data_IF_765789325590
#
_entry.id   IF_765789325590
#
_cell.length_a   1.000
_cell.length_b   1.000
_cell.length_c   1.000
_cell.angle_alpha   90.00
_cell.angle_beta   90.00
_cell.angle_gamma   90.00
#
_symmetry.space_group_name_H-M   'P 1'
#
loop_
_entity.id
_entity.type
_entity.pdbx_description
1 polymer ?
#
# COMPACT_ATOMS: atom_id res chain seq x y z
N UNK A 1 -4.33 34.12 -22.69
CA UNK A 1 -3.77 32.85 -22.81
C UNK A 1 -3.54 32.43 -20.94
N UNK A 2 -2.87 33.21 -20.08
CA UNK A 2 -2.22 33.04 -18.85
C UNK A 2 -3.20 32.50 -17.93
N UNK A 3 -4.91 33.30 -18.11
CA UNK A 3 -5.50 32.36 -17.45
C UNK A 3 -6.47 31.08 -17.78
N UNK A 4 -6.30 30.68 -18.99
CA UNK A 4 -6.30 29.15 -19.60
C UNK A 4 -5.28 28.34 -19.28
N UNK A 5 -4.01 28.30 -19.21
CA UNK A 5 -2.87 27.74 -18.88
C UNK A 5 -3.06 27.19 -17.50
N UNK A 6 -3.27 28.33 -16.62
CA UNK A 6 -3.71 27.63 -15.03
C UNK A 6 -4.36 27.25 -14.73
N UNK A 7 -5.80 27.19 -15.35
CA UNK A 7 -7.04 26.26 -15.51
C UNK A 7 -6.28 24.53 -16.00
N UNK A 8 -5.88 24.86 -17.15
CA UNK A 8 -5.24 23.30 -17.52
C UNK A 8 -4.43 22.44 -16.66
N UNK A 9 -3.26 23.75 -16.19
CA UNK A 9 -2.79 22.78 -15.26
C UNK A 9 -3.05 22.45 -13.70
N UNK A 10 -4.13 22.96 -13.65
CA UNK A 10 -5.26 22.84 -12.41
C UNK A 10 -5.89 21.41 -12.34
N UNK A 11 -6.64 21.38 -13.56
CA UNK A 11 -7.20 20.38 -13.96
C UNK A 11 -6.18 19.10 -13.76
N UNK A 12 -5.39 19.09 -14.65
CA UNK A 12 -4.63 17.83 -14.86
C UNK A 12 -4.11 17.64 -13.28
N UNK A 13 -3.48 18.32 -12.41
CA UNK A 13 -3.31 18.46 -10.82
C UNK A 13 -3.89 17.55 -10.38
N UNK A 14 -5.35 17.93 -10.15
CA UNK A 14 -6.44 17.61 -10.23
C UNK A 14 -6.73 15.83 -10.50
N UNK A 15 -6.62 15.55 -11.30
CA UNK A 15 -6.93 13.96 -12.35
C UNK A 15 -5.69 13.51 -11.60
N UNK A 16 -4.14 14.05 -11.52
CA UNK A 16 -3.67 12.99 -11.04
C UNK A 16 -3.46 13.18 -9.78
N UNK A 17 -3.86 13.49 -8.80
CA UNK A 17 -4.23 13.32 -7.61
C UNK A 17 -5.37 12.54 -7.22
N UNK A 18 -6.70 12.60 -7.93
CA UNK A 18 -7.76 11.64 -7.92
C UNK A 18 -7.36 10.37 -8.16
N UNK A 19 -6.28 10.23 -9.60
CA UNK A 19 -5.83 8.84 -9.56
C UNK A 19 -5.57 8.00 -8.15
N UNK A 20 -4.53 8.21 -7.66
CA UNK A 20 -3.73 8.47 -6.61
C UNK A 20 -4.22 7.93 -5.40
N UNK A 21 -5.56 9.19 -5.12
CA UNK A 21 -6.10 9.15 -4.00
C UNK A 21 -7.26 6.99 -4.22
N UNK A 22 -7.71 7.14 -5.63
CA UNK A 22 -8.45 6.07 -5.92
C UNK A 22 -7.16 4.16 -5.98
N UNK A 23 -6.10 4.80 -6.55
CA UNK A 23 -5.26 3.42 -6.41
C UNK A 23 -5.01 3.42 -4.79
N UNK A 24 -4.54 4.31 -3.49
CA UNK A 24 -5.15 4.08 -2.34
C UNK A 24 -5.77 3.78 -1.91
N UNK A 25 -6.73 3.93 -1.89
CA UNK A 25 -8.21 3.51 -1.27
C UNK A 25 -8.51 2.29 -1.70
N UNK A 26 -8.02 1.23 -2.75
CA UNK A 26 -8.45 0.24 -3.45
C UNK A 26 -7.47 -0.85 -2.15
N UNK A 27 -6.54 0.01 -1.66
CA UNK A 27 -5.32 -1.04 -0.74
C UNK A 27 -5.75 -0.45 0.72
N UNK A 28 -7.01 0.10 1.20
CA UNK A 28 -6.95 0.37 2.77
C UNK A 28 -7.56 -0.63 3.19
N UNK A 29 -7.24 -1.72 4.31
CA UNK A 29 -7.32 -2.53 5.33
C UNK A 29 -7.20 -2.15 6.63
N UNK A 30 -8.03 -1.80 7.47
CA UNK A 30 -7.19 -1.91 9.09
C UNK A 30 -6.86 -3.61 9.71
N UNK A 31 -5.63 -2.96 10.00
CA UNK A 31 -4.67 -3.83 10.06
C UNK A 31 -5.37 -4.72 11.66
N UNK A 32 -5.95 -4.51 13.03
CA UNK A 32 -6.54 -5.27 13.67
C UNK A 32 -7.64 -6.11 13.16
N UNK A 33 -8.30 -5.95 12.15
CA UNK A 33 -9.63 -6.50 11.85
C UNK A 33 -8.61 -7.49 10.72
N UNK A 34 -7.55 -7.61 10.05
CA UNK A 34 -7.18 -7.99 8.98
C UNK A 34 -6.47 -9.21 9.56
N UNK A 35 -5.70 -9.04 10.74
CA UNK A 35 -5.01 -9.89 11.61
C UNK A 35 -5.71 -11.14 11.86
N UNK A 36 -6.56 -10.20 12.84
CA UNK A 36 -7.96 -11.59 13.18
C UNK A 36 -8.68 -12.68 12.18
N UNK A 37 -8.64 -12.23 11.16
CA UNK A 37 -9.11 -12.76 10.06
C UNK A 37 -8.22 -13.65 9.25
N UNK A 38 -6.84 -13.36 9.18
CA UNK A 38 -5.73 -14.18 8.83
C UNK A 38 -5.17 -15.30 9.55
N UNK A 39 -5.01 -14.51 10.96
CA UNK A 39 -4.91 -15.81 11.88
C UNK A 39 -6.05 -17.30 12.48
N UNK A 40 -7.27 -16.55 12.20
CA UNK A 40 -8.07 -17.42 11.82
C UNK A 40 -8.45 -18.54 11.13
N UNK A 41 -8.02 -17.71 9.36
CA UNK A 41 -7.69 -18.89 8.31
C UNK A 41 -6.43 -19.21 8.35
N UNK A 42 -5.25 -18.92 8.75
CA UNK A 42 -4.33 -19.87 8.82
C UNK A 42 -4.46 -21.07 10.19
N UNK A 43 -5.29 -20.93 10.83
CA UNK A 43 -5.58 -21.99 11.60
C UNK A 43 -6.87 -22.98 11.16
N UNK A 44 -7.39 -22.33 10.38
CA UNK A 44 -8.80 -23.43 9.43
C UNK A 44 -8.34 -23.45 8.32
N UNK A 45 -8.05 -23.23 7.35
CA UNK A 45 -7.60 -23.62 5.62
C UNK A 45 -6.33 -22.52 5.16
N UNK A 46 -5.49 -22.86 5.52
CA UNK A 46 -4.35 -22.05 5.06
C UNK A 46 -4.28 -21.62 3.49
N UNK A 47 -4.90 -22.68 2.47
CA UNK A 47 -5.19 -22.63 1.17
C UNK A 47 -5.68 -21.41 0.83
N UNK A 48 -6.81 -20.94 1.57
CA UNK A 48 -7.77 -20.34 1.78
C UNK A 48 -7.54 -18.47 2.05
N UNK A 49 -6.80 -18.79 2.86
CA UNK A 49 -5.47 -17.63 3.70
C UNK A 49 -4.64 -16.74 2.68
N UNK A 50 -4.20 -18.05 1.84
CA UNK A 50 -3.23 -17.75 0.80
C UNK A 50 -3.78 -16.76 -0.65
N UNK A 51 -5.01 -17.33 -1.28
CA UNK A 51 -6.16 -16.62 -1.82
C UNK A 51 -6.08 -15.25 -1.48
N UNK A 52 -6.69 -15.10 -0.25
CA UNK A 52 -6.70 -13.82 0.11
C UNK A 52 -5.78 -12.84 0.57
N UNK A 53 -4.45 -13.61 0.68
CA UNK A 53 -3.37 -12.60 0.47
C UNK A 53 -3.10 -12.05 -0.75
N UNK A 54 -3.27 -12.76 -1.53
CA UNK A 54 -3.87 -12.36 -3.47
C UNK A 54 -4.25 -11.22 -3.61
N UNK A 55 -5.55 -11.50 -3.15
CA UNK A 55 -6.89 -10.58 -3.45
C UNK A 55 -6.22 -9.01 -3.04
N UNK A 56 -5.56 -8.96 -1.87
CA UNK A 56 -5.08 -7.32 -1.42
C UNK A 56 -3.68 -6.97 -2.01
N UNK A 57 -3.66 -6.74 -2.77
CA UNK A 57 -1.96 -6.22 -2.71
C UNK A 57 -1.31 -4.65 -2.61
N UNK A 58 -0.60 -4.79 -2.20
CA UNK A 58 0.09 -3.65 -1.73
C UNK A 58 -0.13 -3.14 -0.41
N UNK A 59 -0.52 -4.07 0.35
CA UNK A 59 -0.86 -4.59 2.27
C UNK A 59 0.46 -5.68 2.86
N UNK A 60 -0.05 -5.38 4.29
CA UNK A 60 0.99 -6.65 4.54
C UNK A 60 0.33 -8.24 3.87
N UNK A 61 -0.95 -8.10 3.62
CA UNK A 61 -1.66 -9.76 3.09
C UNK A 61 -0.48 -9.98 2.08
N UNK A 62 -0.18 -8.89 1.44
CA UNK A 62 0.77 -9.51 -0.09
C UNK A 62 2.42 -9.93 0.13
N UNK A 63 2.31 -9.18 1.54
CA UNK A 63 4.38 -9.78 2.26
C UNK A 63 3.68 -11.05 2.88
N UNK A 64 2.35 -11.35 3.07
CA UNK A 64 2.35 -12.90 3.96
C UNK A 64 2.24 -13.88 2.33
N UNK A 65 1.50 -13.43 1.57
CA UNK A 65 1.05 -14.76 0.80
C UNK A 65 2.52 -14.93 -0.16
N UNK A 66 3.42 -13.91 -0.33
CA UNK A 66 4.87 -13.83 -0.86
C UNK A 66 5.55 -14.75 -0.02
N UNK A 67 5.62 -15.02 1.43
CA UNK A 67 6.22 -15.82 2.15
C UNK A 67 5.22 -17.10 2.17
N UNK A 68 4.20 -16.92 1.88
CA UNK A 68 3.31 -18.54 1.93
C UNK A 68 3.94 -19.50 0.90
N UNK A 69 4.01 -18.55 -0.53
CA UNK A 69 4.38 -18.80 -1.92
C UNK A 69 5.53 -19.51 -1.68
N UNK A 70 6.69 -18.60 -1.23
CA UNK A 70 8.13 -18.94 -0.75
C UNK A 70 8.37 -20.55 -0.04
N UNK A 71 7.90 -20.48 0.99
CA UNK A 71 7.69 -21.71 2.02
C UNK A 71 7.08 -22.76 1.09
N UNK A 72 5.98 -22.88 0.38
CA UNK A 72 5.41 -23.35 -0.59
C UNK A 72 6.19 -24.14 -1.52
N UNK A 73 7.62 -23.34 -1.72
CA UNK A 73 8.55 -23.73 -2.86
C UNK A 73 9.07 -24.45 -2.04
N UNK A 74 9.43 -24.42 -0.82
CA UNK A 74 10.74 -24.95 -0.79
C UNK A 74 10.56 -26.21 0.07
N UNK A 75 9.28 -26.78 -0.06
CA UNK A 75 8.63 -28.21 0.53
C UNK A 75 9.10 -28.78 1.93
N UNK A 76 9.86 -27.87 2.42
CA UNK A 76 10.49 -28.53 3.70
C UNK A 76 9.19 -28.59 4.78
N UNK A 77 9.92 -29.05 5.64
CA UNK A 77 8.80 -28.39 7.23
C UNK A 77 9.45 -28.36 8.26
N UNK A 78 11.10 -28.09 7.93
CA UNK A 78 12.46 -27.91 9.16
C UNK A 78 12.25 -26.58 9.45
N UNK A 79 11.74 -26.04 10.96
CA UNK A 79 11.25 -24.73 11.41
C UNK A 79 12.62 -23.81 11.02
N UNK A 80 13.78 -25.15 10.91
CA UNK A 80 14.98 -23.78 10.84
C UNK A 80 15.07 -23.55 9.13
N UNK A 81 14.77 -24.16 8.27
CA UNK A 81 14.33 -24.17 6.95
C UNK A 81 13.82 -22.64 6.79
N UNK A 82 12.53 -23.17 7.25
CA UNK A 82 11.07 -22.32 6.87
C UNK A 82 11.44 -20.74 7.21
N UNK A 83 12.21 -20.55 8.58
CA UNK A 83 12.96 -19.52 9.67
C UNK A 83 13.67 -18.59 8.41
N UNK A 84 14.74 -19.55 7.80
CA UNK A 84 15.61 -18.80 6.49
C UNK A 84 14.99 -18.23 5.77
N UNK A 85 13.91 -18.95 5.02
CA UNK A 85 13.06 -18.30 4.03
C UNK A 85 11.94 -17.38 3.88
N UNK A 86 10.80 -17.21 5.10
CA UNK A 86 10.34 -16.35 5.32
C UNK A 86 11.16 -14.93 5.44
N UNK A 87 11.91 -14.89 6.50
CA UNK A 87 12.41 -13.17 6.79
C UNK A 87 13.10 -12.74 5.92
N UNK A 88 13.51 -13.23 4.86
CA UNK A 88 14.49 -12.54 3.75
C UNK A 88 13.35 -12.44 2.56
N UNK A 89 12.22 -13.43 2.54
CA UNK A 89 11.10 -13.76 1.52
C UNK A 89 10.10 -12.10 1.98
N UNK A 90 9.85 -12.41 3.10
CA UNK A 90 8.88 -10.77 3.89
C UNK A 90 9.29 -9.74 3.89
N UNK A 91 10.56 -9.53 3.98
CA UNK A 91 11.68 -8.41 4.24
C UNK A 91 11.70 -7.79 2.84
N UNK A 92 11.86 -8.79 1.77
CA UNK A 92 12.52 -8.08 0.49
C UNK A 92 10.51 -7.60 -0.51
N UNK A 93 9.54 -8.15 0.03
CA UNK A 93 8.00 -8.05 0.03
C UNK A 93 8.04 -6.89 0.81
N UNK A 94 8.11 -6.88 1.76
CA UNK A 94 8.34 -5.07 2.39
C UNK A 94 8.70 -4.09 1.90
N UNK A 95 10.06 -4.15 0.86
CA UNK A 95 10.66 -2.79 0.26
C UNK A 95 9.89 -3.40 -1.13
N UNK A 96 8.80 -4.19 -1.55
CA UNK A 96 8.45 -3.56 -2.38
C UNK A 96 7.04 -2.63 -2.95
N UNK A 97 6.21 -2.77 -1.25
CA UNK A 97 5.04 -1.90 -0.70
C UNK A 97 5.55 -1.24 -0.58
N UNK A 98 7.28 -0.59 0.43
CA UNK A 98 7.48 0.65 0.47
C UNK A 98 8.08 1.39 -1.13
N UNK A 99 8.30 0.77 -2.07
CA UNK A 99 8.62 1.41 -3.34
C UNK A 99 7.23 1.93 -4.08
N UNK A 100 6.18 0.82 -3.93
CA UNK A 100 4.65 1.42 -4.13
C UNK A 100 4.33 2.45 -3.96
N UNK A 101 4.04 2.66 -2.72
CA UNK A 101 4.31 3.73 -1.76
C UNK A 101 4.71 5.11 -1.92
N UNK A 102 6.30 4.72 -2.02
CA UNK A 102 7.13 5.97 -2.33
C UNK A 102 6.76 6.61 -3.52
N UNK A 103 6.36 5.24 -4.56
CA UNK A 103 5.82 6.14 -5.98
C UNK A 103 5.16 6.77 -5.86
N UNK A 104 3.69 6.37 -5.21
CA UNK A 104 2.30 6.66 -5.12
C UNK A 104 2.64 8.57 -4.31
N UNK A 105 3.51 8.90 -3.18
CA UNK A 105 3.96 10.31 -2.60
C UNK A 105 4.82 11.36 -3.72
N UNK A 106 5.11 10.48 -4.43
CA UNK A 106 6.35 11.17 -5.12
C UNK A 106 4.92 11.40 -6.90
N UNK A 107 4.24 11.02 -6.90
CA UNK A 107 2.85 11.59 -7.83
C UNK A 107 2.58 12.37 -7.54
N UNK A 108 1.89 12.39 -5.68
CA UNK A 108 1.32 13.41 -5.04
C UNK A 108 1.76 14.80 -4.80
N UNK A 109 3.24 14.61 -4.55
CA UNK A 109 3.98 15.86 -4.71
C UNK A 109 4.24 16.70 -5.92
N UNK A 110 3.94 15.55 -7.30
CA UNK A 110 4.27 16.07 -8.40
C UNK A 110 2.97 16.87 -8.60
N UNK A 111 1.83 16.38 -8.48
CA UNK A 111 0.41 17.03 -8.30
C UNK A 111 0.11 18.51 -7.39
N UNK A 112 0.89 18.27 -6.43
CA UNK A 112 1.15 19.78 -5.42
C UNK A 112 2.07 20.72 -5.99
N UNK A 113 3.33 20.48 -6.41
CA UNK A 113 3.75 21.47 -7.11
C UNK A 113 2.98 22.05 -8.27
N UNK A 114 2.29 20.91 -9.14
CA UNK A 114 1.56 21.37 -10.10
C UNK A 114 0.31 22.61 -9.92
N UNK A 115 0.20 22.20 -8.90
CA UNK A 115 -1.01 22.99 -7.82
C UNK A 115 -0.69 24.46 -7.89
N UNK A 116 0.53 24.23 -6.90
CA UNK A 116 1.03 25.58 -6.60
C UNK A 116 1.79 26.63 -7.22
N UNK A 117 2.10 25.85 -8.92
CA UNK A 117 2.37 26.55 -9.98
C UNK A 117 0.85 27.00 -10.93
N UNK A 118 0.65 26.26 -11.13
CA UNK A 118 -0.86 26.78 -11.13
C UNK A 118 -1.80 28.14 -10.36
N UNK A 119 -1.65 28.02 -8.96
CA UNK A 119 -1.88 29.18 -8.40
C UNK A 119 -1.17 30.51 -9.01
N UNK A 120 0.21 30.10 -8.71
CA UNK A 120 1.38 31.23 -8.71
C UNK A 120 1.06 32.11 -10.54
N UNK A 121 0.49 31.33 -11.49
CA UNK A 121 0.28 31.47 -12.83
C UNK A 121 -0.98 32.15 -12.63
N UNK A 122 -1.83 32.15 -11.69
CA UNK A 122 -3.51 32.49 -11.51
C UNK A 122 -3.24 33.73 -11.00
N UNK A 123 -2.67 34.16 -9.98
CA UNK A 123 -2.28 35.21 -9.26
C UNK A 123 -1.50 36.39 -9.96
N UNK A 124 -0.55 35.82 -11.05
CA UNK A 124 0.34 36.79 -11.79
C UNK A 124 -0.92 37.21 -12.89
N UNK A 125 -2.26 36.98 -13.17
CA UNK A 125 -3.15 37.50 -14.22
C UNK A 125 -4.08 38.19 -13.51
N UNK A 126 -4.36 38.64 -12.77
CA UNK A 126 -5.12 39.73 -11.64
C UNK A 126 -6.67 39.01 -11.38
N UNK A 127 -7.43 37.72 -12.08
CA UNK A 127 -8.04 36.94 -11.51
C UNK A 127 -7.70 36.50 -9.96
N UNK A 128 -8.83 36.83 -8.95
CA UNK A 128 -8.81 36.03 -7.96
C UNK A 128 -9.08 34.71 -8.32
N UNK A 129 -8.05 33.64 -8.13
CA UNK A 129 -8.26 32.51 -8.88
C UNK A 129 -9.08 31.68 -7.82
N UNK A 130 -10.41 31.58 -6.83
CA UNK A 130 -11.08 31.46 -6.39
C UNK A 130 -10.81 29.22 -6.44
N UNK A 131 -11.08 29.12 -7.76
CA UNK A 131 -11.08 27.73 -7.98
C UNK A 131 -9.92 26.87 -7.74
N UNK A 132 -8.88 27.25 -8.24
CA UNK A 132 -7.63 26.94 -8.06
C UNK A 132 -6.60 26.94 -6.62
N UNK A 133 -7.84 28.13 -5.64
CA UNK A 133 -7.18 27.93 -4.10
C UNK A 133 -7.88 26.34 -3.30
N UNK A 134 -9.59 26.50 -4.05
CA UNK A 134 -10.21 24.78 -3.20
C UNK A 134 -9.50 23.68 -3.99
N UNK A 135 -8.62 23.70 -5.33
CA UNK A 135 -8.09 22.53 -5.86
C UNK A 135 -6.67 22.17 -4.46
N UNK A 136 -6.04 23.53 -4.94
CA UNK A 136 -4.29 23.69 -3.89
C UNK A 136 -5.03 22.84 -2.22
N UNK A 137 -5.58 23.43 -1.63
CA UNK A 137 -6.69 22.69 -0.43
C UNK A 137 -6.43 21.11 -0.66
N UNK A 138 -7.84 21.11 -1.48
CA UNK A 138 -7.84 19.69 -1.64
C UNK A 138 -6.71 18.69 -2.08
N UNK A 139 -5.93 19.27 -2.91
CA UNK A 139 -4.13 18.43 -2.77
C UNK A 139 -3.33 18.22 -1.32
N UNK A 140 -3.32 19.15 -0.97
CA UNK A 140 -2.96 19.45 0.00
C UNK A 140 -3.77 18.60 1.65
N UNK A 141 -4.73 18.19 1.98
CA UNK A 141 -5.59 17.43 2.44
C UNK A 141 -4.98 16.30 2.05
N UNK A 142 -5.37 15.74 0.93
CA UNK A 142 -4.65 14.34 0.01
C UNK A 142 -3.80 13.61 0.30
N UNK A 143 -2.85 14.88 -0.01
CA UNK A 143 -1.21 14.45 0.53
C UNK A 143 -1.28 14.19 1.74
N UNK A 144 -1.47 14.72 2.89
CA UNK A 144 -1.97 14.86 4.01
C UNK A 144 -1.91 13.79 4.26
N UNK A 145 -3.25 13.02 4.30
CA UNK A 145 -4.08 11.79 4.54
C UNK A 145 -3.21 10.56 3.56
N UNK A 146 -2.70 10.55 2.54
CA UNK A 146 -1.62 9.34 2.38
C UNK A 146 -0.63 9.53 3.18
N UNK A 147 0.15 10.08 3.53
CA UNK A 147 1.43 10.04 4.75
C UNK A 147 0.89 9.66 5.60
N UNK A 148 -0.22 9.99 6.33
CA UNK A 148 -0.94 9.00 7.47
C UNK A 148 -1.12 7.83 7.26
N UNK A 149 -1.79 7.27 5.85
CA UNK A 149 -1.73 6.06 5.46
C UNK A 149 -0.83 5.25 5.04
N UNK A 150 0.63 5.76 4.67
CA UNK A 150 1.61 5.05 4.74
C UNK A 150 2.25 4.86 6.03
N UNK A 151 1.99 5.84 6.80
CA UNK A 151 2.47 5.19 8.50
C UNK A 151 2.05 4.33 8.71
N UNK A 152 0.47 4.19 8.75
CA UNK A 152 0.01 3.12 8.67
C UNK A 152 -0.08 1.76 8.14
N UNK A 153 0.33 1.34 7.16
CA UNK A 153 1.14 0.67 6.41
C UNK A 153 2.17 -0.07 7.38
N UNK A 154 3.17 1.03 7.35
CA UNK A 154 4.43 0.42 7.74
C UNK A 154 4.16 0.16 9.41
N UNK A 155 3.26 0.68 9.83
CA UNK A 155 3.20 -0.07 11.23
C UNK A 155 2.60 -1.21 11.13
N UNK A 156 1.83 -1.72 9.77
CA UNK A 156 0.88 -2.73 9.89
C UNK A 156 1.66 -3.73 9.10
N UNK A 157 2.81 -3.68 8.81
CA UNK A 157 4.06 -4.37 7.78
C UNK A 157 4.94 -4.50 9.52
N UNK A 158 5.23 -3.91 9.93
CA UNK A 158 6.18 -4.38 11.15
C UNK A 158 5.39 -5.25 12.36
N UNK A 159 4.52 -5.13 12.64
CA UNK A 159 3.24 -5.84 13.53
C UNK A 159 3.34 -6.95 12.83
N UNK A 160 2.65 -7.13 11.64
CA UNK A 160 2.60 -8.37 10.68
C UNK A 160 4.05 -9.70 11.14
N UNK A 161 5.04 -9.00 11.02
CA UNK A 161 6.51 -9.37 10.90
C UNK A 161 6.25 -10.49 12.64
N UNK A 162 6.15 -9.11 13.34
CA UNK A 162 5.55 -10.08 14.67
C UNK A 162 4.58 -11.19 14.94
N UNK A 163 3.36 -11.01 14.47
CA UNK A 163 2.43 -11.58 15.00
C UNK A 163 2.10 -12.50 14.09
N UNK A 164 1.95 -12.65 12.66
CA UNK A 164 1.68 -13.42 11.80
C UNK A 164 2.28 -14.20 11.14
N UNK A 165 3.93 -13.72 11.02
CA UNK A 165 4.86 -14.66 10.37
C UNK A 165 5.40 -15.57 11.36
N UNK A 166 5.33 -16.03 12.12
CA UNK A 166 5.40 -17.19 13.28
C UNK A 166 4.04 -17.98 12.94
N UNK A 167 3.35 -17.24 12.88
CA UNK A 167 1.52 -18.25 12.77
C UNK A 167 1.83 -19.48 11.53
N UNK A 168 2.49 -18.10 10.56
CA UNK A 168 2.56 -18.63 8.95
C UNK A 168 3.47 -19.91 9.25
N UNK A 169 4.66 -20.07 9.97
CA UNK A 169 5.62 -21.02 9.77
C UNK A 169 4.77 -22.25 10.45
N UNK A 170 4.44 -22.06 11.81
CA UNK A 170 3.85 -23.18 12.71
C UNK A 170 2.59 -23.75 11.43
N UNK A 171 1.82 -23.19 10.94
CA UNK A 171 0.94 -23.03 10.00
C UNK A 171 1.63 -24.43 8.79
N UNK A 172 3.14 -23.89 8.24
CA UNK A 172 3.87 -25.31 7.47
C UNK A 172 4.55 -26.06 8.25
N UNK A 173 5.14 -26.12 9.52
CA UNK A 173 5.69 -27.25 10.43
C UNK A 173 4.62 -28.44 10.70
N UNK A 174 3.13 -27.62 10.99
CA UNK A 174 1.92 -28.95 11.32
C UNK A 174 1.94 -29.61 9.93
N UNK A 175 1.74 -29.39 9.17
CA UNK A 175 1.70 -29.36 7.77
C UNK A 175 0.26 -29.42 7.26
N UNK A 176 -0.52 -28.57 7.59
CA UNK A 176 -1.23 -27.83 7.35
C UNK A 176 -1.96 -27.32 6.58
N UNK A 177 -0.96 -26.61 5.87
CA UNK A 177 -0.41 -26.06 4.09
C UNK A 177 -0.54 -27.34 3.14
N UNK A 178 -1.72 -27.68 2.41
CA UNK A 178 -1.57 -28.34 1.55
C UNK A 178 -1.30 -27.73 -0.26
N UNK A 179 -0.19 -27.88 -0.45
CA UNK A 179 0.05 -27.37 -1.77
C UNK A 179 -0.77 -28.01 -3.07
N UNK A 180 -1.77 -26.75 -3.84
CA UNK A 180 -2.35 -27.71 -4.35
C UNK A 180 -1.31 -27.43 -5.83
N UNK A 181 -0.68 -28.23 -6.79
CA UNK A 181 -0.17 -28.21 -7.71
C UNK A 181 -1.24 -27.73 -9.09
#
# INVERSE_FOLDING_TARGET
MKVFASYALAIIGAGMILLVLMQALAGSLKYPHGRLMLINMLRTNPNKAEQLCFSMPNTFFSAIGAVMKALALTGSRDPKLLSQTSVPTYDGACMMIDAHWKGLLLKVKMGAMAGVAAFAIGLSGGVPPIPVIILALFILGAAGWLVFRKSEVDSSLRLARAEILPEVERAFVDGRYVKYG
#
